data_IF_374526356415
#
_entry.id   IF_374526356415
#
_cell.length_a   1.000
_cell.length_b   1.000
_cell.length_c   1.000
_cell.angle_alpha   90.00
_cell.angle_beta   90.00
_cell.angle_gamma   90.00
#
_symmetry.space_group_name_H-M   'P 1'
#
loop_
_entity.id
_entity.type
_entity.pdbx_description
1 polymer ?
#
# COMPACT_ATOMS: atom_id res chain seq x y z
N UNK A 1 8.67 2.53 11.66
CA UNK A 1 9.28 1.37 11.32
C UNK A 1 9.66 0.57 10.38
N UNK A 2 9.15 0.82 8.90
CA UNK A 2 9.50 0.00 7.94
C UNK A 2 10.13 1.38 7.03
N UNK A 3 10.37 2.31 7.67
CA UNK A 3 11.15 3.41 7.18
C UNK A 3 12.43 3.53 6.29
N UNK A 4 13.28 2.56 7.19
CA UNK A 4 14.73 2.26 6.33
C UNK A 4 14.81 1.18 5.39
N UNK A 5 13.68 0.16 5.14
CA UNK A 5 13.22 -1.35 4.69
C UNK A 5 12.99 -0.40 3.12
N UNK A 6 12.28 0.75 3.31
CA UNK A 6 11.69 1.60 1.96
C UNK A 6 13.14 1.96 1.16
N UNK A 7 13.80 2.53 2.05
CA UNK A 7 14.93 3.08 1.54
C UNK A 7 15.87 2.46 0.90
N UNK A 8 15.75 1.26 1.62
CA UNK A 8 16.97 0.27 1.06
C UNK A 8 16.35 -0.25 0.18
N UNK A 9 15.04 -0.43 -0.68
CA UNK A 9 14.51 -1.41 -1.23
C UNK A 9 15.01 -0.14 -3.06
N UNK A 10 14.31 0.99 -2.16
CA UNK A 10 14.60 2.34 -3.06
C UNK A 10 16.04 2.47 -3.65
N UNK A 11 17.40 2.79 -3.02
CA UNK A 11 18.45 2.36 -3.20
C UNK A 11 19.08 1.73 -3.52
N UNK A 12 18.43 0.36 -3.75
CA UNK A 12 18.70 -0.75 -4.58
C UNK A 12 18.43 -0.44 -5.76
N UNK A 13 17.09 -0.27 -5.66
CA UNK A 13 17.05 0.11 -7.56
C UNK A 13 17.38 1.04 -8.11
N UNK A 14 18.05 2.44 -7.38
CA UNK A 14 19.13 3.53 -7.79
C UNK A 14 18.30 4.28 -8.00
N UNK A 15 17.17 4.39 -7.32
CA UNK A 15 16.15 5.64 -6.24
C UNK A 15 16.71 6.54 -5.30
N UNK A 16 17.12 7.77 -5.58
CA UNK A 16 17.71 8.26 -4.38
C UNK A 16 16.09 8.68 -3.51
N UNK A 17 16.62 8.28 -1.84
CA UNK A 17 15.34 8.73 -1.19
C UNK A 17 15.91 9.16 0.32
N UNK A 18 15.24 9.92 0.84
CA UNK A 18 15.58 10.31 2.41
C UNK A 18 14.04 10.52 2.93
N UNK A 19 14.60 10.40 4.58
CA UNK A 19 13.61 10.05 5.74
C UNK A 19 13.52 11.27 6.36
N UNK A 20 12.22 11.77 5.67
CA UNK A 20 11.36 13.22 6.88
C UNK A 20 10.71 12.62 7.79
N UNK A 21 11.01 13.78 8.99
CA UNK A 21 11.04 13.32 9.85
C UNK A 21 9.15 14.28 9.93
N UNK A 22 7.94 13.50 10.17
CA UNK A 22 7.05 13.88 10.24
C UNK A 22 6.40 15.73 11.23
N UNK A 23 7.02 15.87 11.37
CA UNK A 23 7.18 17.70 12.51
C UNK A 23 8.06 18.21 10.92
N UNK A 24 8.35 18.29 10.59
CA UNK A 24 9.82 18.91 9.71
C UNK A 24 9.16 19.50 8.70
N UNK A 25 8.12 18.99 8.01
CA UNK A 25 6.85 19.15 6.74
C UNK A 25 7.94 18.65 5.94
N UNK A 26 6.98 18.53 4.70
CA UNK A 26 8.29 17.66 3.41
C UNK A 26 8.93 18.92 2.75
N UNK A 27 9.86 18.39 2.02
CA UNK A 27 10.82 19.37 1.27
C UNK A 27 9.56 19.29 -0.18
N UNK A 28 10.00 21.09 -0.62
CA UNK A 28 9.61 21.61 -1.78
C UNK A 28 9.54 20.91 -3.31
N UNK A 29 8.53 20.27 -3.61
CA UNK A 29 8.43 19.58 -4.80
C UNK A 29 9.37 18.36 -4.66
N UNK A 30 8.77 17.29 -3.71
CA UNK A 30 9.18 16.18 -3.53
C UNK A 30 9.12 15.11 -5.15
N UNK A 31 9.52 14.52 -5.84
CA UNK A 31 9.62 13.47 -6.81
C UNK A 31 8.27 11.97 -6.56
N UNK A 32 8.52 12.29 -5.45
CA UNK A 32 7.73 11.06 -4.91
C UNK A 32 7.26 10.68 -3.18
N UNK A 33 6.35 10.23 -3.25
CA UNK A 33 6.30 10.08 -1.90
C UNK A 33 5.49 8.72 -1.19
N UNK A 34 6.88 8.23 -0.20
CA UNK A 34 6.16 6.87 0.42
C UNK A 34 5.82 7.27 1.83
N UNK A 35 4.49 6.72 2.24
CA UNK A 35 4.19 6.59 3.59
C UNK A 35 4.61 5.38 3.81
N UNK A 36 5.92 4.78 4.97
CA UNK A 36 5.98 3.62 5.22
C UNK A 36 4.97 2.74 6.11
N UNK A 37 5.52 1.59 6.27
CA UNK A 37 5.09 0.81 7.48
C UNK A 37 5.38 1.10 8.91
N UNK A 38 4.74 0.45 9.43
CA UNK A 38 4.88 0.92 11.24
C UNK A 38 3.62 0.23 11.77
N UNK A 39 3.72 1.29 13.22
CA UNK A 39 2.51 1.27 13.85
C UNK A 39 2.72 2.48 14.62
N UNK A 40 2.22 3.90 13.65
CA UNK A 40 2.47 5.03 14.19
C UNK A 40 1.46 5.48 15.54
N UNK A 41 2.08 5.95 16.25
CA UNK A 41 1.43 6.70 17.55
C UNK A 41 0.80 5.21 18.07
N UNK A 42 1.04 4.10 18.25
CA UNK A 42 1.51 2.59 18.47
C UNK A 42 -0.17 1.74 18.77
N UNK A 43 -0.93 2.32 17.31
CA UNK A 43 -2.01 2.42 16.54
C UNK A 43 -3.17 2.79 17.73
N UNK A 44 -3.18 3.51 18.52
CA UNK A 44 -4.20 4.07 19.55
C UNK A 44 -5.68 4.54 18.77
N UNK A 45 -6.83 3.95 19.07
CA UNK A 45 -7.75 4.55 18.65
C UNK A 45 -8.18 3.45 17.58
N UNK A 46 -7.54 3.90 16.33
CA UNK A 46 -7.14 2.98 15.31
C UNK A 46 -6.08 3.42 14.27
N UNK A 47 -5.98 1.99 14.05
CA UNK A 47 -4.07 2.59 13.28
C UNK A 47 -4.69 3.27 12.10
N UNK A 48 -3.41 4.40 12.11
CA UNK A 48 -2.77 5.09 10.95
C UNK A 48 -4.04 6.49 11.40
N UNK A 49 -4.82 6.29 12.06
CA UNK A 49 -5.96 7.53 12.56
C UNK A 49 -5.19 8.86 13.22
N UNK A 50 -4.08 8.78 14.07
CA UNK A 50 -3.70 9.66 14.42
C UNK A 50 -2.72 10.22 13.87
N UNK A 51 -2.11 9.72 13.45
CA UNK A 51 -0.65 9.73 11.65
C UNK A 51 -1.46 11.02 10.93
N UNK A 52 -2.82 10.04 10.41
CA UNK A 52 -3.86 10.76 9.10
C UNK A 52 -3.73 12.46 9.99
N UNK A 53 -3.84 13.06 11.00
CA UNK A 53 -3.88 14.26 11.39
C UNK A 53 -2.99 14.97 11.63
N UNK A 54 -1.87 14.71 11.39
CA UNK A 54 -0.74 14.98 12.00
C UNK A 54 -0.34 16.17 10.57
N UNK A 55 0.46 17.57 10.40
CA UNK A 55 0.08 18.54 9.67
C UNK A 55 0.92 17.99 8.46
N UNK A 56 1.97 17.15 8.60
CA UNK A 56 2.71 16.75 7.52
C UNK A 56 1.69 15.59 6.09
N UNK A 57 0.31 15.47 6.96
CA UNK A 57 -0.36 14.85 5.53
C UNK A 57 -1.02 15.83 5.14
N UNK A 58 -1.37 17.62 5.74
CA UNK A 58 -1.94 18.51 4.37
C UNK A 58 -0.60 18.69 4.07
N UNK A 59 0.16 18.89 4.07
CA UNK A 59 1.42 18.50 2.92
C UNK A 59 1.24 17.94 1.73
N UNK A 60 1.27 16.04 2.40
CA UNK A 60 1.24 15.12 1.48
C UNK A 60 0.19 15.27 0.53
N UNK A 61 -0.99 15.40 1.19
CA UNK A 61 -2.13 15.89 0.27
C UNK A 61 -2.32 16.93 -0.69
N UNK A 62 -1.48 17.96 -0.67
CA UNK A 62 -1.53 18.96 -1.62
C UNK A 62 -0.25 18.77 -2.81
N UNK A 63 0.93 17.90 -2.06
CA UNK A 63 1.59 17.09 -3.25
C UNK A 63 1.01 16.16 -4.21
N UNK A 64 0.16 15.84 -3.55
CA UNK A 64 -0.78 14.65 -4.14
C UNK A 64 -1.65 15.12 -4.63
N UNK A 65 -2.22 16.06 -4.64
CA UNK A 65 -3.15 17.09 -6.02
C UNK A 65 -2.35 17.90 -7.09
N UNK A 66 -1.16 17.95 -6.89
CA UNK A 66 0.09 18.54 -7.68
C UNK A 66 0.51 17.30 -8.40
N UNK A 67 0.16 16.21 -8.37
CA UNK A 67 0.20 15.13 -9.19
C UNK A 67 1.53 14.58 -8.37
N UNK A 68 1.74 14.64 -7.59
CA UNK A 68 2.99 13.54 -6.65
C UNK A 68 2.95 12.65 -6.55
N UNK A 69 3.35 11.39 -7.09
CA UNK A 69 3.16 10.06 -6.79
C UNK A 69 3.23 9.45 -5.27
N UNK A 70 2.08 8.91 -4.66
CA UNK A 70 2.11 8.94 -3.23
C UNK A 70 1.93 7.56 -3.44
N UNK A 71 2.93 6.26 -2.48
CA UNK A 71 2.89 5.13 -2.31
C UNK A 71 2.25 5.15 -0.43
N UNK A 72 1.30 4.83 -0.19
CA UNK A 72 1.13 3.97 1.46
C UNK A 72 1.23 2.60 1.40
N UNK A 73 2.07 1.93 2.59
CA UNK A 73 2.48 0.82 2.57
C UNK A 73 1.91 0.42 4.14
N UNK A 74 0.90 -0.65 4.13
CA UNK A 74 0.61 -1.56 5.70
C UNK A 74 0.21 -0.29 6.20
N UNK A 75 1.29 -0.17 7.30
CA UNK A 75 0.43 1.41 8.31
C UNK A 75 0.28 2.66 7.15
N UNK A 76 1.10 2.66 6.51
CA UNK A 76 0.81 3.73 5.54
C UNK A 76 -0.26 3.74 4.22
N UNK A 77 -0.71 2.83 4.58
CA UNK A 77 -1.84 2.48 3.67
C UNK A 77 -3.63 2.90 4.81
N UNK A 78 -3.06 2.65 6.11
CA UNK A 78 -3.94 2.78 6.78
C UNK A 78 -3.97 4.31 6.95
N UNK A 79 -3.18 5.23 6.45
CA UNK A 79 -2.86 6.93 7.22
C UNK A 79 -3.53 7.25 6.06
N UNK A 80 -3.18 6.53 4.71
CA UNK A 80 -4.12 6.97 3.31
C UNK A 80 -5.32 6.99 3.62
N UNK A 81 -6.24 6.23 3.65
CA UNK A 81 -7.28 5.56 3.87
C UNK A 81 -8.05 6.91 5.09
N UNK A 82 -7.58 6.76 5.78
CA UNK A 82 -7.83 7.33 7.10
C UNK A 82 -7.78 9.22 7.01
N UNK A 83 -7.08 9.66 6.07
CA UNK A 83 -6.26 11.00 5.63
C UNK A 83 -7.21 11.28 4.07
N UNK A 84 -8.06 10.16 3.66
CA UNK A 84 -8.89 10.39 2.77
C UNK A 84 -8.22 10.79 1.17
N UNK A 85 -6.67 9.80 1.30
CA UNK A 85 -6.45 10.15 -0.25
C UNK A 85 -6.79 8.57 -1.14
N UNK A 86 -7.50 7.73 -0.43
CA UNK A 86 -7.75 6.57 -1.14
C UNK A 86 -9.01 6.27 -0.27
N UNK A 87 -10.11 5.39 -1.18
CA UNK A 87 -11.37 5.36 -0.17
C UNK A 87 -11.17 4.16 0.39
N UNK A 88 -12.45 3.55 1.07
CA UNK A 88 -12.31 2.38 2.16
C UNK A 88 -11.37 2.52 3.62
N UNK A 89 -11.26 1.31 4.34
CA UNK A 89 -10.71 1.73 5.71
C UNK A 89 -10.10 0.09 5.80
N UNK A 90 -9.49 0.01 6.42
CA UNK A 90 -8.89 -0.87 7.15
C UNK A 90 -9.14 -1.48 8.97
N UNK A 91 -9.49 -2.15 8.96
CA UNK A 91 -9.77 -2.60 10.31
C UNK A 91 -9.36 -3.92 10.55
N UNK A 92 -9.41 -4.61 11.52
CA UNK A 92 -8.81 -5.26 12.40
C UNK A 92 -9.20 -6.54 11.90
N UNK A 93 -8.25 -7.77 10.94
CA UNK A 93 -8.20 -8.95 10.73
C UNK A 93 -9.41 -10.09 10.95
N UNK A 94 -9.69 -10.31 10.30
CA UNK A 94 -10.87 -11.35 10.64
C UNK A 94 -10.40 -12.48 11.85
N UNK A 95 -9.35 -13.18 11.60
CA UNK A 95 -8.73 -13.77 13.07
C UNK A 95 -8.37 -13.05 13.96
N UNK A 96 -8.33 -11.79 14.37
CA UNK A 96 -8.49 -10.69 15.47
C UNK A 96 -6.98 -11.07 15.70
N UNK A 97 -6.10 -11.35 15.04
CA UNK A 97 -4.46 -11.93 15.31
C UNK A 97 -3.91 -11.09 14.40
N UNK A 98 -2.39 -10.81 14.93
CA UNK A 98 -1.87 -10.14 14.03
C UNK A 98 -0.70 -11.62 13.02
N UNK A 99 -1.07 -11.44 11.68
CA UNK A 99 -0.40 -11.83 10.36
C UNK A 99 1.07 -11.43 10.28
N UNK A 100 1.95 -12.51 10.06
CA UNK A 100 3.17 -12.02 8.83
C UNK A 100 3.39 -13.17 8.29
N UNK A 101 3.34 -13.39 7.15
CA UNK A 101 3.39 -14.25 6.71
C UNK A 101 3.36 -13.72 4.73
N UNK A 102 4.34 -14.46 3.88
CA UNK A 102 4.34 -14.18 2.72
C UNK A 102 2.80 -14.56 1.89
N UNK A 103 2.36 -14.18 1.14
CA UNK A 103 0.96 -14.04 0.43
C UNK A 103 1.04 -13.94 -1.27
N UNK A 104 0.56 -14.15 -1.74
CA UNK A 104 0.62 -14.02 -3.26
C UNK A 104 -0.99 -12.85 -3.81
N UNK A 105 -0.66 -12.20 -4.49
CA UNK A 105 -1.58 -10.94 -5.29
C UNK A 105 -1.19 -11.08 -6.24
N UNK A 106 -3.22 -11.42 -6.65
CA UNK A 106 -3.11 -11.34 -8.24
C UNK A 106 -3.22 -9.54 -8.87
N UNK A 107 -2.59 -9.23 -9.72
CA UNK A 107 -2.46 -7.83 -10.55
C UNK A 107 -4.26 -7.60 -10.89
N UNK A 108 -5.02 -6.60 -11.07
CA UNK A 108 -6.05 -6.65 -11.85
C UNK A 108 -5.92 -5.62 -12.80
N UNK A 109 -5.58 -4.80 -12.10
CA UNK A 109 -4.96 -3.47 -13.40
C UNK A 109 -3.30 -3.27 -13.40
N UNK A 110 -3.13 -3.14 -14.61
CA UNK A 110 -1.90 -3.33 -15.36
C UNK A 110 -1.29 -1.67 -15.88
N UNK A 111 -1.91 -0.96 -16.39
CA UNK A 111 -2.37 0.50 -16.67
C UNK A 111 -2.29 1.71 -15.88
N UNK A 112 -1.15 1.58 -15.06
CA UNK A 112 -1.07 2.11 -13.64
C UNK A 112 0.47 2.70 -13.40
N UNK A 113 0.92 3.62 -13.33
CA UNK A 113 2.69 3.36 -12.46
C UNK A 113 2.74 2.50 -11.58
N UNK A 114 2.48 1.80 -10.76
CA UNK A 114 2.23 1.29 -9.56
C UNK A 114 2.84 -0.23 -10.79
N UNK A 115 1.95 -0.57 -11.27
CA UNK A 115 1.73 -1.72 -11.91
C UNK A 115 2.13 -2.23 -13.17
N UNK A 116 2.88 -0.98 -13.84
CA UNK A 116 3.27 -0.56 -15.34
C UNK A 116 4.42 -1.83 -15.64
N UNK A 117 5.16 -2.46 -14.74
CA UNK A 117 5.86 -3.61 -14.52
C UNK A 117 5.37 -4.91 -14.83
N UNK A 118 4.01 -5.10 -14.76
CA UNK A 118 3.55 -6.62 -14.73
C UNK A 118 2.21 -6.57 -15.94
N UNK A 119 1.22 -7.97 -16.10
CA UNK A 119 0.74 -7.76 -16.55
C UNK A 119 -0.80 -8.24 -16.01
N UNK A 120 -1.88 -7.84 -16.47
CA UNK A 120 -3.18 -8.18 -15.75
C UNK A 120 -3.32 -9.90 -15.36
N UNK A 121 -3.45 -10.14 -14.21
CA UNK A 121 -3.52 -11.83 -14.06
C UNK A 121 -2.36 -12.44 -13.70
N UNK A 122 -1.39 -11.68 -13.43
CA UNK A 122 0.09 -12.01 -12.75
C UNK A 122 0.18 -12.26 -11.36
N UNK A 123 0.55 -13.06 -10.45
CA UNK A 123 0.88 -13.59 -9.21
C UNK A 123 2.29 -13.13 -9.11
N UNK A 124 2.28 -12.34 -8.21
CA UNK A 124 3.49 -12.09 -7.65
C UNK A 124 3.62 -12.30 -6.10
N UNK A 125 4.39 -12.49 -5.15
CA UNK A 125 4.90 -12.87 -3.87
C UNK A 125 5.06 -11.73 -2.71
N UNK A 126 4.60 -11.31 -2.18
CA UNK A 126 4.75 -10.09 -1.22
C UNK A 126 5.01 -10.07 -0.01
N UNK A 127 5.14 -10.24 1.34
CA UNK A 127 5.14 -10.20 2.46
C UNK A 127 3.97 -9.54 3.09
N UNK A 128 2.83 -9.68 4.48
CA UNK A 128 2.23 -9.09 5.12
C UNK A 128 2.88 -9.31 6.02
N UNK A 129 2.41 -8.05 6.99
CA UNK A 129 2.68 -7.86 8.52
C UNK A 129 1.76 -6.86 9.34
N UNK A 130 0.77 -7.39 9.58
CA UNK A 130 0.01 -6.39 9.95
C UNK A 130 -1.50 -7.06 11.34
N UNK A 131 -1.54 -6.68 12.09
CA UNK A 131 -3.32 -6.97 12.62
C UNK A 131 -4.69 -6.15 12.36
N UNK A 132 -4.58 -5.25 11.76
CA UNK A 132 -5.47 -4.16 10.90
C UNK A 132 -5.42 -4.07 9.37
N UNK A 133 -5.42 -4.69 8.89
CA UNK A 133 -4.99 -4.80 7.38
C UNK A 133 -6.33 -5.66 6.30
N UNK A 134 -7.22 -5.73 7.33
CA UNK A 134 -8.69 -5.55 6.80
C UNK A 134 -9.14 -4.36 5.67
N UNK A 135 -9.32 -4.95 4.39
CA UNK A 135 -10.02 -3.88 3.68
C UNK A 135 -11.55 -3.79 3.92
N UNK A 136 -12.07 -2.76 4.34
CA UNK A 136 -13.95 -2.76 4.15
C UNK A 136 -14.17 -1.53 3.67
N UNK A 137 -15.48 -1.05 2.98
CA UNK A 137 -16.05 -0.45 2.25
C UNK A 137 -17.63 -0.86 2.29
N UNK A 138 -18.34 0.16 1.87
CA UNK A 138 -19.67 -0.18 1.39
C UNK A 138 -19.75 -0.99 -0.15
N UNK A 139 -21.07 -2.06 0.01
CA UNK A 139 -20.70 -2.53 -1.60
C UNK A 139 -21.06 -2.28 -2.59
N UNK A 140 -22.17 -0.65 -2.50
CA UNK A 140 -22.13 0.09 -3.84
C UNK A 140 -20.51 0.89 -4.30
N UNK A 141 -19.74 1.29 -3.06
CA UNK A 141 -18.45 1.94 -3.41
C UNK A 141 -17.54 1.08 -4.15
N UNK A 142 -17.46 -0.19 -3.73
CA UNK A 142 -16.52 -1.00 -4.06
C UNK A 142 -17.07 -1.31 -5.33
N UNK A 143 -18.27 -1.65 -6.00
CA UNK A 143 -18.54 -1.71 -7.56
C UNK A 143 -17.83 -0.59 -7.71
N UNK A 144 -18.34 0.24 -7.45
CA UNK A 144 -17.93 1.44 -8.66
C UNK A 144 -15.60 1.28 -8.25
N UNK A 145 -15.13 1.05 -7.65
CA UNK A 145 -13.87 1.09 -7.52
C UNK A 145 -13.88 -0.26 -8.33
N UNK A 146 -13.94 -1.38 -8.88
CA UNK A 146 -14.28 -2.22 -9.66
C UNK A 146 -14.57 -1.58 -11.16
N UNK A 147 -15.51 -1.31 -11.36
CA UNK A 147 -16.01 -0.61 -12.91
C UNK A 147 -14.75 0.68 -13.33
N UNK A 148 -14.58 1.19 -12.25
CA UNK A 148 -13.22 2.00 -12.92
C UNK A 148 -12.17 1.79 -12.88
N UNK A 149 -11.67 0.34 -12.37
CA UNK A 149 -10.44 -0.21 -12.26
C UNK A 149 -9.46 0.20 -11.49
N UNK A 150 -10.03 0.43 -9.78
CA UNK A 150 -9.13 1.17 -9.14
C UNK A 150 -8.63 0.20 -8.06
N UNK A 151 -8.69 -1.17 -8.43
CA UNK A 151 -8.75 -2.17 -7.33
C UNK A 151 -7.10 -2.68 -8.52
N UNK A 152 -5.98 -2.14 -7.39
CA UNK A 152 -4.66 -2.74 -7.94
C UNK A 152 -4.70 -4.29 -7.86
N UNK A 153 -4.10 -4.96 -6.37
CA UNK A 153 -4.34 -5.74 -6.02
C UNK A 153 -4.86 -6.80 -5.37
N UNK A 154 -5.40 -7.61 -5.48
CA UNK A 154 -6.39 -9.10 -4.80
C UNK A 154 -5.17 -9.91 -4.14
N UNK A 155 -5.63 -10.54 -3.07
CA UNK A 155 -5.22 -11.57 -2.42
C UNK A 155 -5.81 -13.08 -3.01
N UNK A 156 -4.45 -13.59 -3.57
CA UNK A 156 -5.19 -15.18 -4.41
C UNK A 156 -3.92 -16.43 -3.66
N UNK A 157 -4.02 -17.46 -4.40
CA UNK A 157 -3.29 -18.74 -4.43
C UNK A 157 -2.31 -18.62 -5.15
N UNK A 158 -1.68 -19.55 -5.16
CA UNK A 158 -0.33 -20.09 -5.96
C UNK A 158 -0.51 -19.81 -7.83
N UNK A 159 -1.89 -19.96 -7.84
CA UNK A 159 -2.63 -20.48 -9.21
C UNK A 159 -3.51 -19.13 -9.53
N UNK A 160 -3.47 -18.04 -8.93
CA UNK A 160 -3.71 -16.81 -8.89
C UNK A 160 -5.46 -16.74 -9.04
N UNK A 161 -6.04 -17.71 -7.96
CA UNK A 161 -7.23 -18.00 -7.56
C UNK A 161 -7.92 -17.05 -7.01
N UNK A 162 -8.52 -16.01 -6.85
CA UNK A 162 -9.01 -15.25 -5.73
C UNK A 162 -10.44 -15.67 -4.85
N UNK A 163 -9.57 -16.37 -3.87
CA UNK A 163 -10.41 -17.14 -2.99
C UNK A 163 -10.68 -16.93 -1.46
N UNK A 164 -11.38 -17.25 -0.81
CA UNK A 164 -11.80 -16.83 0.70
C UNK A 164 -10.47 -17.69 1.38
N UNK A 165 -10.08 -18.73 0.93
CA UNK A 165 -9.03 -19.30 1.62
C UNK A 165 -7.56 -18.70 1.50
N UNK A 166 -7.68 -18.11 0.61
CA UNK A 166 -6.01 -17.36 -0.17
C UNK A 166 -6.15 -15.97 0.35
N UNK A 167 -7.57 -15.49 1.18
CA UNK A 167 -7.64 -14.07 1.60
C UNK A 167 -7.31 -14.20 3.14
N UNK A 168 -5.61 -14.00 3.55
CA UNK A 168 -5.33 -13.84 5.09
C UNK A 168 -6.53 -13.16 5.76
N UNK A 169 -6.85 -11.87 5.64
CA UNK A 169 -7.26 -10.81 6.80
C UNK A 169 -8.72 -11.09 6.45
N UNK A 170 -9.30 -11.60 5.47
CA UNK A 170 -10.49 -10.78 5.46
C UNK A 170 -10.52 -9.85 4.64
N UNK A 171 -10.16 -9.13 3.61
CA UNK A 171 -10.40 -8.14 3.07
C UNK A 171 -11.50 -8.01 2.17
N UNK A 172 -12.39 -7.15 1.75
CA UNK A 172 -13.76 -7.66 1.24
C UNK A 172 -13.48 -7.47 -0.20
N UNK A 173 -13.84 -8.78 -0.65
CA UNK A 173 -13.59 -9.63 -2.48
C UNK A 173 -11.74 -9.70 -2.18
N UNK A 174 -10.91 -9.74 -0.93
CA UNK A 174 -9.44 -10.16 -1.24
C UNK A 174 -8.75 -8.68 -1.52
N UNK A 175 -9.50 -7.60 -1.81
CA UNK A 175 -8.85 -6.44 -1.86
C UNK A 175 -7.33 -6.23 -0.80
N UNK A 176 -6.22 -5.99 -1.65
CA UNK A 176 -4.87 -5.99 -1.12
C UNK A 176 -4.55 -4.61 -1.63
N UNK A 177 -4.77 -4.21 -2.26
CA UNK A 177 -3.92 -2.52 -2.60
C UNK A 177 -5.50 -2.02 -3.69
N UNK A 178 -5.27 -0.58 -3.41
CA UNK A 178 -6.46 0.13 -4.62
C UNK A 178 -5.70 1.82 -4.77
N UNK A 179 -6.05 2.05 -5.77
CA UNK A 179 -5.88 3.96 -6.31
C UNK A 179 -6.83 4.68 -5.32
N UNK A 180 -6.35 5.81 -5.10
CA UNK A 180 -6.78 7.11 -4.74
C UNK A 180 -7.85 7.42 -6.19
N UNK A 181 -8.54 8.93 -6.19
CA UNK A 181 -9.39 9.20 -7.17
C UNK A 181 -8.52 9.53 -8.40
N UNK A 182 -7.23 9.58 -8.33
CA UNK A 182 -5.93 9.62 -9.46
C UNK A 182 -5.03 8.69 -9.26
N UNK A 183 -4.65 7.92 -10.56
CA UNK A 183 -3.80 6.80 -10.63
C UNK A 183 -2.79 7.41 -9.94
N UNK A 184 -1.70 8.73 -9.24
CA UNK A 184 -0.58 8.39 -9.16
C UNK A 184 -0.94 8.21 -7.37
N UNK A 185 -1.90 7.90 -6.71
CA UNK A 185 -2.18 7.76 -5.62
C UNK A 185 -2.44 5.97 -5.06
N UNK A 186 -1.24 5.57 -4.63
CA UNK A 186 -1.88 3.92 -4.15
C UNK A 186 -1.48 3.53 -2.81
N UNK A 187 -2.63 2.83 -2.37
CA UNK A 187 -2.05 1.87 -0.75
C UNK A 187 -2.33 0.62 -1.05
N UNK A 188 -1.29 -0.17 -0.42
CA UNK A 188 -1.39 -1.60 -0.01
C UNK A 188 -1.01 -2.01 1.21
N UNK A 189 -1.39 -3.28 1.72
CA UNK A 189 -1.55 -3.46 2.85
C UNK A 189 -0.03 -4.31 3.20
N UNK A 190 0.23 -5.24 1.59
CA UNK A 190 1.50 -6.48 1.57
C UNK A 190 2.85 -4.46 1.40
N UNK A 191 3.72 -5.67 1.74
CA UNK A 191 5.19 -4.92 1.82
C UNK A 191 6.29 -5.22 0.63
N UNK A 192 5.70 -4.53 -0.74
CA UNK A 192 6.61 -4.63 -1.71
C UNK A 192 8.12 -4.29 -1.16
N UNK A 193 8.54 -3.66 -0.47
CA UNK A 193 9.81 -3.12 0.02
C UNK A 193 11.03 -4.33 0.65
N UNK A 194 9.92 -5.33 1.31
CA UNK A 194 10.68 -6.47 1.88
C UNK A 194 10.08 -7.76 0.84
N UNK A 195 10.14 -7.06 -0.27
CA UNK A 195 10.12 -8.49 -1.83
C UNK A 195 10.88 -7.56 -2.55
N UNK A 196 11.98 -6.86 -2.42
CA UNK A 196 12.92 -6.16 -3.40
C UNK A 196 14.12 -6.13 -3.42
N UNK A 197 14.77 -6.96 -2.37
CA UNK A 197 16.16 -7.18 -1.92
C UNK A 197 16.06 -8.65 -2.63
N UNK A 198 17.22 -8.87 -3.35
CA UNK A 198 17.14 -10.97 -3.51
C UNK A 198 18.50 -11.40 -2.80
N UNK A 199 18.80 -11.05 -1.70
CA UNK A 199 19.53 -11.73 -0.62
C UNK A 199 18.67 -11.54 0.84
N UNK A 200 17.13 -11.81 0.55
CA UNK A 200 16.31 -11.44 1.84
C UNK A 200 15.41 -12.46 1.60
N UNK A 201 14.81 -12.29 0.14
CA UNK A 201 13.74 -12.91 -0.68
C UNK A 201 13.00 -12.78 -2.30
N UNK A 202 11.74 -12.65 -2.38
CA UNK A 202 11.23 -12.58 -3.38
C UNK A 202 11.74 -10.91 -4.15
N UNK A 203 11.63 -11.33 -4.90
CA UNK A 203 11.85 -9.47 -6.06
C UNK A 203 10.62 -8.89 -6.61
N UNK A 204 9.79 -9.83 -6.12
CA UNK A 204 8.27 -8.96 -7.05
C UNK A 204 7.49 -7.89 -6.66
N UNK A 205 7.92 -7.21 -5.40
CA UNK A 205 7.85 -6.00 -5.31
C UNK A 205 8.34 -5.11 -5.93
N UNK A 206 9.88 -5.42 -6.64
CA UNK A 206 10.57 -4.02 -6.85
C UNK A 206 9.60 -3.63 -8.32
N UNK A 207 8.50 -4.07 -8.89
CA UNK A 207 7.75 -3.64 -10.02
C UNK A 207 6.80 -2.30 -9.54
N UNK A 208 6.61 -2.44 -8.35
CA UNK A 208 5.68 -1.66 -7.44
C UNK A 208 6.53 -0.23 -7.28
N UNK A 209 7.78 -0.73 -6.56
CA UNK A 209 8.72 0.41 -5.98
C UNK A 209 9.40 1.51 -7.64
N UNK A 210 9.48 0.88 -8.36
CA UNK A 210 9.61 1.18 -9.93
C UNK A 210 8.79 2.25 -10.31
N UNK A 211 7.52 2.51 -10.03
CA UNK A 211 6.81 3.74 -10.23
C UNK A 211 7.37 5.48 -10.08
N UNK A 212 8.46 4.89 -8.68
CA UNK A 212 9.10 6.29 -8.43
C UNK A 212 10.58 6.54 -9.67
N UNK A 213 10.72 5.77 -10.54
CA UNK A 213 11.73 5.73 -11.50
C UNK A 213 11.86 6.99 -12.36
#
# INVERSE_FOLDING_TARGET
NCDRDAVRALEHLGIESEIVWHADGLPADPDGIVIPGGFSYGDYLRAGAMAARTPILDDVRAAADSGTPVLGVCNGAQIGSESGLTPGAFTTNRSARFQCEPVYLRVENADTPWTAAYEVGDVIEVPIAHGEGRFEIADDRLAALEDDDRVLFRYCDADGEVTDAANPNGSKHGVAGVLGEDDHVAVLMPHPERASLPDIGPTDGQGILRAFE
#
